data_IF_229814378087
#
_entry.id   IF_229814378087
#
_cell.length_a   1.000
_cell.length_b   1.000
_cell.length_c   1.000
_cell.angle_alpha   90.00
_cell.angle_beta   90.00
_cell.angle_gamma   90.00
#
_symmetry.space_group_name_H-M   'P 1'
#
loop_
_entity.id
_entity.type
_entity.pdbx_description
1 polymer ?
#
# COMPACT_ATOMS: atom_id res chain seq x y z
N UNK A 1 28.93 -20.24 -19.22
CA UNK A 1 28.21 -20.10 -17.56
C UNK A 1 26.93 -19.20 -17.27
N UNK A 2 26.23 -19.22 -16.69
CA UNK A 2 25.43 -18.38 -16.07
C UNK A 2 25.31 -17.38 -15.07
N UNK A 3 25.66 -15.80 -15.82
CA UNK A 3 25.73 -15.03 -14.65
C UNK A 3 24.55 -14.50 -13.60
N UNK A 4 24.72 -14.11 -12.40
CA UNK A 4 23.43 -13.38 -12.07
C UNK A 4 23.57 -12.24 -11.97
N UNK A 5 22.23 -11.81 -11.44
CA UNK A 5 22.25 -10.27 -11.69
C UNK A 5 22.59 -9.51 -10.35
N UNK A 6 24.24 -8.90 -10.92
CA UNK A 6 24.44 -8.12 -9.59
C UNK A 6 24.14 -6.79 -8.63
N UNK A 7 23.05 -6.70 -9.12
CA UNK A 7 22.03 -5.57 -8.33
C UNK A 7 21.28 -6.02 -6.86
N UNK A 8 21.40 -7.36 -7.48
CA UNK A 8 21.20 -8.12 -5.57
C UNK A 8 21.81 -7.95 -4.56
N UNK A 9 23.32 -7.41 -4.97
CA UNK A 9 24.31 -7.41 -3.93
C UNK A 9 24.03 -5.92 -3.07
N UNK A 10 23.28 -4.83 -3.70
CA UNK A 10 23.38 -3.53 -3.12
C UNK A 10 21.79 -3.59 -2.27
N UNK A 11 21.44 -4.65 -2.16
CA UNK A 11 19.89 -5.17 -1.21
C UNK A 11 20.24 -5.32 0.44
N UNK A 12 19.59 -4.91 1.30
CA UNK A 12 20.39 -4.95 2.40
C UNK A 12 19.72 -6.62 2.82
N UNK A 13 20.87 -7.05 3.73
CA UNK A 13 20.64 -8.52 3.42
C UNK A 13 19.69 -9.23 4.31
N UNK A 14 18.71 -8.50 4.87
CA UNK A 14 17.17 -8.75 5.62
C UNK A 14 16.21 -7.92 5.58
N UNK A 15 14.84 -8.88 5.11
CA UNK A 15 13.88 -7.40 5.28
C UNK A 15 13.42 -7.16 6.79
N UNK A 16 12.88 -5.69 6.60
CA UNK A 16 12.85 -5.06 7.69
C UNK A 16 11.87 -5.95 8.11
N UNK A 17 10.84 -6.71 8.16
CA UNK A 17 9.82 -7.96 8.49
C UNK A 17 10.14 -9.16 9.04
N UNK A 18 11.28 -9.55 8.64
CA UNK A 18 13.02 -10.80 9.19
C UNK A 18 12.60 -10.57 10.01
N UNK A 19 13.63 -9.41 10.27
CA UNK A 19 14.05 -9.18 11.51
C UNK A 19 13.38 -8.73 12.97
N UNK A 20 12.20 -8.24 12.63
CA UNK A 20 11.14 -8.26 13.38
C UNK A 20 11.05 -9.87 14.22
N UNK A 21 10.31 -10.51 12.55
CA UNK A 21 10.18 -12.04 13.53
C UNK A 21 11.26 -12.26 13.92
N UNK A 22 12.42 -12.91 13.69
CA UNK A 22 13.34 -13.56 14.17
C UNK A 22 13.26 -12.41 15.71
N UNK A 23 13.76 -11.64 16.07
CA UNK A 23 13.81 -10.73 17.18
C UNK A 23 12.51 -11.46 18.17
N UNK A 24 11.25 -11.46 17.79
CA UNK A 24 10.11 -11.50 18.43
C UNK A 24 9.72 -13.23 18.79
N UNK A 25 9.62 -13.89 17.67
CA UNK A 25 10.17 -15.69 18.08
C UNK A 25 11.12 -15.77 18.95
N UNK A 26 12.60 -14.95 18.72
CA UNK A 26 13.45 -15.61 20.06
C UNK A 26 12.94 -15.39 21.53
N UNK A 27 12.26 -14.11 21.80
CA UNK A 27 11.87 -13.45 23.19
C UNK A 27 10.57 -14.10 23.30
N UNK A 28 9.83 -15.00 22.69
CA UNK A 28 8.76 -15.59 22.48
C UNK A 28 9.00 -17.11 22.95
N UNK A 29 10.29 -17.62 23.07
CA UNK A 29 10.92 -18.86 23.34
C UNK A 29 11.57 -18.55 24.74
N UNK A 30 12.38 -17.77 24.98
CA UNK A 30 12.65 -17.18 26.22
C UNK A 30 11.87 -17.26 27.19
N UNK A 31 10.60 -16.72 26.97
CA UNK A 31 9.37 -15.68 27.41
C UNK A 31 8.35 -16.62 27.49
N UNK A 32 7.76 -17.82 27.36
CA UNK A 32 6.50 -18.30 26.84
C UNK A 32 5.38 -18.15 28.20
N UNK A 33 5.00 -17.66 29.06
CA UNK A 33 4.65 -16.86 29.38
C UNK A 33 3.73 -15.62 29.85
N UNK A 34 4.93 -15.34 28.23
CA UNK A 34 4.49 -13.79 28.33
C UNK A 34 3.02 -13.41 27.00
N UNK A 35 2.21 -13.02 27.44
CA UNK A 35 1.50 -12.70 26.23
C UNK A 35 1.90 -11.41 25.30
N UNK A 36 2.15 -11.87 24.16
CA UNK A 36 2.46 -10.77 23.08
C UNK A 36 1.73 -9.77 22.59
N UNK A 37 1.52 -8.68 22.35
CA UNK A 37 0.73 -8.12 21.67
C UNK A 37 1.59 -7.58 20.15
N UNK A 38 0.63 -7.91 18.97
CA UNK A 38 1.63 -7.45 18.12
C UNK A 38 0.48 -6.30 17.26
N UNK A 39 1.17 -5.00 17.50
CA UNK A 39 0.66 -4.13 16.86
C UNK A 39 1.28 -3.42 15.30
N UNK A 40 2.58 -4.30 14.62
CA UNK A 40 3.10 -3.75 13.52
C UNK A 40 3.37 -4.69 12.23
N UNK A 41 2.38 -5.56 12.12
CA UNK A 41 2.25 -6.40 11.12
C UNK A 41 0.88 -5.32 10.44
N UNK A 42 1.42 -5.51 9.10
CA UNK A 42 0.04 -4.34 7.85
C UNK A 42 -0.68 -5.72 7.63
N UNK A 43 -1.29 -6.42 8.42
CA UNK A 43 -2.34 -7.07 8.08
C UNK A 43 -3.64 -7.20 8.72
N UNK A 44 -4.68 -7.28 7.68
CA UNK A 44 -6.26 -7.60 8.47
C UNK A 44 -6.32 -8.63 9.19
N UNK A 45 -6.79 -8.48 10.68
CA UNK A 45 -7.42 -9.21 11.51
C UNK A 45 -8.62 -10.03 11.14
N UNK A 46 -10.18 -9.20 10.73
CA UNK A 46 -11.05 -9.25 10.47
C UNK A 46 -11.25 -10.54 9.57
N UNK A 47 -12.69 -11.44 9.78
CA UNK A 47 -12.98 -12.04 7.96
C UNK A 47 -13.21 -11.16 7.06
N UNK A 48 -13.54 -11.94 6.28
CA UNK A 48 -13.66 -11.61 4.79
C UNK A 48 -15.37 -11.47 5.17
N UNK A 49 -15.35 -10.42 4.62
CA UNK A 49 -17.39 -10.00 4.51
C UNK A 49 -18.13 -11.07 3.65
N UNK A 50 -19.42 -11.25 4.54
CA UNK A 50 -20.11 -12.66 4.17
C UNK A 50 -20.74 -12.41 2.84
N UNK A 51 -20.84 -11.76 2.01
CA UNK A 51 -21.01 -11.23 0.99
C UNK A 51 -19.87 -12.06 -0.10
N UNK A 52 -19.17 -11.90 -0.16
CA UNK A 52 -17.59 -12.06 -0.60
C UNK A 52 -17.38 -13.38 -0.30
N UNK A 53 -17.51 -14.00 0.89
CA UNK A 53 -17.41 -15.15 1.14
C UNK A 53 -18.56 -16.21 0.41
N UNK A 54 -19.60 -15.76 0.52
CA UNK A 54 -21.04 -16.23 -0.17
C UNK A 54 -20.65 -16.58 -2.25
N UNK A 55 -20.04 -15.24 -2.54
CA UNK A 55 -20.22 -15.59 -4.10
C UNK A 55 -18.52 -16.18 -4.24
N UNK A 56 -17.58 -16.73 -3.25
CA UNK A 56 -16.79 -17.68 -3.81
C UNK A 56 -17.22 -18.44 -3.45
N UNK A 57 -17.40 -18.47 -2.59
CA UNK A 57 -18.38 -20.16 -2.38
C UNK A 57 -19.50 -21.04 -3.60
N UNK A 58 -19.92 -20.03 -4.11
CA UNK A 58 -21.01 -20.18 -5.13
C UNK A 58 -19.55 -20.17 -6.66
N UNK A 59 -19.08 -19.69 -6.74
CA UNK A 59 -17.82 -19.89 -8.15
C UNK A 59 -17.02 -20.88 -7.73
N UNK A 60 -16.85 -21.22 -6.67
CA UNK A 60 -16.01 -23.15 -6.53
C UNK A 60 -17.15 -23.74 -6.93
N UNK A 61 -18.88 -23.89 -6.67
CA UNK A 61 -19.45 -25.32 -6.57
C UNK A 61 -20.04 -24.63 -8.25
N UNK A 62 -19.95 -24.04 -8.88
CA UNK A 62 -19.83 -23.52 -10.50
C UNK A 62 -18.48 -24.01 -10.56
N UNK A 63 -17.41 -24.32 -10.67
CA UNK A 63 -16.18 -25.23 -11.00
C UNK A 63 -16.18 -26.43 -10.93
N UNK A 64 -17.14 -27.04 -10.21
CA UNK A 64 -17.40 -28.84 -10.44
C UNK A 64 -18.21 -29.05 -11.07
N UNK A 65 -19.29 -28.10 -11.92
CA UNK A 65 -19.98 -28.57 -13.04
C UNK A 65 -19.44 -28.02 -14.23
N UNK A 66 -19.85 -28.78 -15.06
CA UNK A 66 -19.15 -29.19 -16.81
C UNK A 66 -19.35 -28.47 -17.69
N UNK A 67 -21.04 -27.73 -17.24
CA UNK A 67 -21.53 -26.03 -17.89
C UNK A 67 -21.23 -25.29 -17.70
N UNK A 68 -20.26 -25.05 -16.40
CA UNK A 68 -20.40 -23.54 -15.52
C UNK A 68 -18.66 -23.53 -15.32
N UNK A 69 -18.00 -24.61 -15.71
CA UNK A 69 -16.49 -24.55 -15.43
C UNK A 69 -16.19 -23.48 -16.10
N UNK A 70 -14.36 -22.96 -15.55
CA UNK A 70 -13.70 -21.84 -16.50
C UNK A 70 -12.66 -22.34 -16.14
N UNK A 71 -11.80 -22.27 -17.69
CA UNK A 71 -10.44 -22.53 -17.57
C UNK A 71 -10.06 -21.14 -17.53
N UNK A 72 -9.04 -21.21 -18.17
CA UNK A 72 -7.61 -19.89 -17.86
C UNK A 72 -8.82 -18.90 -18.68
N UNK A 73 -9.10 -17.81 -17.89
CA UNK A 73 -9.40 -16.50 -17.89
C UNK A 73 -8.71 -15.35 -18.90
N UNK A 74 -9.27 -14.50 -18.88
CA UNK A 74 -8.55 -13.38 -19.63
C UNK A 74 -7.93 -12.52 -18.54
N UNK A 75 -6.09 -12.46 -19.17
CA UNK A 75 -5.03 -12.15 -18.18
C UNK A 75 -5.43 -10.60 -17.70
N UNK A 76 -6.27 -9.72 -18.31
CA UNK A 76 -6.38 -8.50 -17.63
C UNK A 76 -7.65 -8.64 -16.91
N UNK A 77 -8.53 -9.80 -16.61
CA UNK A 77 -9.83 -9.88 -15.25
C UNK A 77 -10.70 -10.12 -16.58
N UNK A 78 -12.05 -10.42 -15.60
CA UNK A 78 -13.03 -10.49 -16.34
C UNK A 78 -13.98 -9.31 -16.49
N UNK A 79 -14.68 -8.91 -17.54
CA UNK A 79 -15.69 -8.47 -17.67
C UNK A 79 -16.37 -7.91 -16.92
N UNK A 80 -17.11 -8.93 -15.92
CA UNK A 80 -18.05 -8.31 -14.83
C UNK A 80 -17.13 -7.50 -13.68
N UNK A 81 -15.95 -7.82 -13.32
CA UNK A 81 -15.29 -7.29 -12.33
C UNK A 81 -14.55 -6.03 -12.71
N UNK A 82 -14.10 -5.58 -14.21
CA UNK A 82 -14.56 -4.56 -15.00
C UNK A 82 -15.17 -3.26 -14.92
N UNK A 83 -16.73 -4.18 -15.21
CA UNK A 83 -17.90 -3.01 -15.13
C UNK A 83 -17.83 -2.80 -13.63
N UNK A 84 -17.94 -3.61 -12.35
CA UNK A 84 -17.79 -3.01 -11.20
C UNK A 84 -16.80 -2.17 -10.79
N UNK A 85 -15.74 -2.21 -11.07
CA UNK A 85 -14.67 -1.09 -10.75
C UNK A 85 -15.04 0.37 -11.27
N UNK A 86 -15.41 0.51 -12.74
CA UNK A 86 -16.06 1.66 -13.54
C UNK A 86 -16.88 2.33 -12.76
N UNK A 87 -17.96 1.28 -12.52
CA UNK A 87 -19.03 2.28 -11.27
C UNK A 87 -18.81 2.59 -10.05
N UNK A 88 -17.86 1.73 -9.79
CA UNK A 88 -17.23 2.33 -8.20
C UNK A 88 -15.96 3.67 -8.57
N UNK A 89 -15.42 3.84 -9.76
CA UNK A 89 -14.69 5.31 -9.82
C UNK A 89 -16.04 5.87 -10.52
N UNK A 90 -16.61 5.70 -10.85
CA UNK A 90 -17.55 6.59 -10.91
C UNK A 90 -18.52 7.46 -10.09
N UNK A 91 -18.45 6.55 -8.87
CA UNK A 91 -19.25 7.22 -7.67
C UNK A 91 -18.23 8.27 -6.83
N UNK A 92 -16.87 8.42 -7.16
CA UNK A 92 -15.94 9.59 -6.86
C UNK A 92 -15.96 10.29 -7.85
N UNK A 93 -16.31 10.19 -9.23
CA UNK A 93 -16.04 11.21 -10.05
C UNK A 93 -15.48 10.97 -11.40
N UNK A 94 -14.80 10.09 -11.28
CA UNK A 94 -13.40 9.11 -12.18
C UNK A 94 -14.47 8.36 -13.53
N UNK A 95 -14.12 8.45 -14.13
CA UNK A 95 -14.48 8.28 -15.84
C UNK A 95 -13.00 7.06 -15.94
N UNK A 96 -13.83 6.06 -16.56
CA UNK A 96 -12.51 4.81 -16.86
C UNK A 96 -13.18 3.99 -17.87
N UNK A 97 -12.42 3.50 -18.61
CA UNK A 97 -13.00 3.12 -19.55
C UNK A 97 -12.51 1.53 -19.36
N UNK A 98 -13.00 0.02 -19.46
CA UNK A 98 -12.68 -1.17 -19.34
C UNK A 98 -11.31 -1.97 -19.08
N UNK A 99 -10.82 -1.45 -20.22
CA UNK A 99 -9.61 -1.80 -20.73
C UNK A 99 -8.50 -0.43 -20.37
N UNK A 100 -8.45 0.17 -19.29
CA UNK A 100 -7.89 0.97 -18.26
C UNK A 100 -7.70 0.12 -17.45
N UNK A 101 -7.77 -1.14 -16.97
CA UNK A 101 -8.34 -1.65 -15.51
C UNK A 101 -7.41 -3.34 -15.96
N UNK A 102 -6.61 -3.39 -15.04
CA UNK A 102 -6.11 -4.56 -15.30
C UNK A 102 -5.98 -5.30 -14.09
N UNK A 103 -6.40 -6.80 -13.51
CA UNK A 103 -6.45 -7.08 -12.69
C UNK A 103 -5.59 -8.22 -12.24
N UNK A 104 -5.08 -8.16 -11.17
CA UNK A 104 -3.63 -8.90 -10.55
C UNK A 104 -3.81 -9.15 -9.09
N UNK A 105 -3.15 -9.78 -8.59
CA UNK A 105 -2.87 -10.45 -7.53
C UNK A 105 -2.28 -9.46 -6.26
N UNK A 106 -2.83 -8.37 -6.27
CA UNK A 106 -2.42 -7.56 -5.92
C UNK A 106 -1.12 -6.64 -5.44
N UNK A 107 -1.51 -5.30 -4.65
CA UNK A 107 -0.29 -4.18 -5.34
C UNK A 107 1.06 -4.02 -5.03
N UNK A 108 1.37 -5.01 -3.89
CA UNK A 108 2.85 -5.63 -4.13
C UNK A 108 3.11 -5.85 -5.44
N UNK A 109 2.56 -6.68 -6.15
CA UNK A 109 3.19 -7.66 -6.98
C UNK A 109 3.05 -6.51 -8.25
N UNK A 110 2.19 -5.44 -8.32
CA UNK A 110 2.05 -4.45 -9.48
C UNK A 110 3.02 -3.47 -9.05
N UNK A 111 3.14 -2.87 -8.03
CA UNK A 111 4.28 -2.13 -7.66
C UNK A 111 5.79 -2.61 -8.32
N UNK A 112 6.32 -4.04 -8.54
CA UNK A 112 7.37 -4.48 -8.97
C UNK A 112 7.37 -4.62 -10.58
N UNK A 113 6.37 -5.44 -10.72
CA UNK A 113 5.64 -5.84 -12.21
C UNK A 113 5.57 -4.71 -12.85
N UNK A 114 5.15 -3.55 -12.65
CA UNK A 114 5.32 -2.09 -13.94
C UNK A 114 6.47 -1.85 -14.31
N UNK A 115 7.14 -2.10 -13.13
CA UNK A 115 9.05 -1.14 -13.84
C UNK A 115 9.15 -2.13 -14.51
N UNK A 116 9.00 -3.22 -15.15
CA UNK A 116 8.90 -3.87 -16.50
C UNK A 116 8.80 -3.57 -17.61
N UNK A 117 8.09 -1.76 -17.84
CA UNK A 117 7.92 -1.20 -18.85
C UNK A 117 8.75 0.37 -18.68
N UNK A 118 9.21 0.12 -17.67
CA UNK A 118 10.60 1.49 -17.60
C UNK A 118 11.85 0.97 -18.18
N UNK A 119 12.60 2.11 -18.89
CA UNK A 119 13.93 2.02 -19.43
C UNK A 119 14.63 1.71 -17.65
N UNK A 120 15.76 0.77 -17.41
CA UNK A 120 16.44 0.80 -16.62
C UNK A 120 17.33 1.89 -16.41
N UNK A 121 17.49 3.15 -17.52
CA UNK A 121 18.50 4.47 -17.09
C UNK A 121 17.09 5.47 -16.37
N UNK A 122 15.84 5.04 -16.40
CA UNK A 122 15.01 6.19 -15.43
C UNK A 122 15.42 6.45 -14.39
N UNK A 123 15.85 7.86 -13.93
CA UNK A 123 15.99 8.17 -12.04
C UNK A 123 14.60 8.14 -11.49
N UNK A 124 14.77 7.48 -10.46
CA UNK A 124 12.99 6.94 -9.63
C UNK A 124 13.34 8.10 -8.55
N UNK A 125 11.84 9.00 -8.26
CA UNK A 125 11.99 9.47 -7.15
C UNK A 125 11.46 8.73 -6.45
N UNK A 126 11.51 8.81 -5.09
CA UNK A 126 11.22 8.04 -3.77
C UNK A 126 10.59 9.00 -2.66
N UNK A 127 9.61 8.80 -1.86
CA UNK A 127 9.73 9.29 -0.82
C UNK A 127 10.78 8.77 0.23
N UNK A 128 11.02 9.26 1.25
CA UNK A 128 11.63 8.57 2.68
C UNK A 128 11.00 9.45 4.02
N UNK A 129 10.38 8.64 4.45
CA UNK A 129 10.41 7.33 4.96
C UNK A 129 9.48 6.64 3.63
N UNK A 130 9.17 5.49 3.32
CA UNK A 130 8.61 4.53 2.29
C UNK A 130 8.37 3.48 2.87
N UNK A 131 7.35 2.85 2.01
CA UNK A 131 7.09 1.13 1.35
C UNK A 131 8.72 0.44 0.98
N UNK A 132 9.41 -0.53 1.65
CA UNK A 132 10.33 -1.11 1.34
C UNK A 132 10.83 -1.27 -0.21
N UNK A 133 9.30 -2.01 -0.66
CA UNK A 133 9.48 -2.41 -2.21
C UNK A 133 9.74 -1.59 -3.34
N UNK A 134 8.99 -0.34 -3.11
CA UNK A 134 9.46 0.61 -4.35
C UNK A 134 10.71 0.49 -4.23
N UNK A 135 11.92 0.77 -3.30
CA UNK A 135 13.18 0.98 -3.47
C UNK A 135 13.73 -0.55 -3.55
N UNK A 136 13.32 -1.35 -2.80
CA UNK A 136 14.05 -3.09 -3.30
C UNK A 136 13.86 -3.38 -4.72
N UNK A 137 12.31 -3.10 -5.91
CA UNK A 137 12.75 -3.63 -6.61
C UNK A 137 13.41 -2.75 -7.75
N UNK A 138 13.56 -1.65 -7.42
CA UNK A 138 14.53 -0.38 -8.31
C UNK A 138 15.97 -0.67 -8.32
N UNK A 139 16.30 -0.90 -6.78
CA UNK A 139 17.56 -1.30 -6.76
C UNK A 139 18.09 -2.74 -7.63
N UNK A 140 16.82 -4.00 -7.21
CA UNK A 140 16.63 -5.03 -8.36
C UNK A 140 17.20 -4.68 -9.47
N UNK A 141 16.36 -3.61 -10.65
CA UNK A 141 16.72 -3.02 -11.50
C UNK A 141 18.34 -2.53 -12.29
N UNK A 142 18.80 -1.82 -10.72
CA UNK A 142 19.49 -0.94 -11.32
C UNK A 142 19.58 0.36 -11.59
N UNK A 143 18.55 0.87 -11.09
CA UNK A 143 18.01 2.17 -11.49
C UNK A 143 18.67 3.08 -10.21
N UNK A 144 19.20 4.27 -11.33
CA UNK A 144 18.96 5.72 -10.23
C UNK A 144 18.11 5.96 -9.49
N UNK A 145 18.37 6.43 -7.48
CA UNK A 145 17.19 6.84 -6.84
C UNK A 145 17.74 8.14 -6.44
N UNK A 146 16.54 8.53 -6.37
CA UNK A 146 16.73 9.87 -5.36
C UNK A 146 15.41 10.02 -4.34
N UNK A 147 16.12 10.31 -3.10
CA UNK A 147 15.10 10.74 -2.58
C UNK A 147 14.38 11.93 -1.87
N UNK A 148 13.30 11.70 -1.41
CA UNK A 148 12.31 13.07 -1.02
C UNK A 148 12.42 12.87 0.46
N UNK A 149 12.86 14.49 0.72
CA UNK A 149 13.12 14.07 2.92
C UNK A 149 10.97 13.98 3.37
N UNK A 150 10.55 13.08 3.86
CA UNK A 150 9.54 13.18 4.61
C UNK A 150 10.11 13.62 5.89
N UNK A 151 9.56 14.55 6.64
CA UNK A 151 9.36 15.18 7.75
C UNK A 151 8.97 15.80 8.78
N UNK A 152 8.54 15.51 9.88
CA UNK A 152 7.56 16.53 10.53
C UNK A 152 7.22 17.90 10.25
N UNK A 153 8.05 18.28 9.28
CA UNK A 153 7.55 19.79 9.20
C UNK A 153 6.82 20.05 7.74
N UNK A 154 6.63 18.74 7.11
CA UNK A 154 5.78 18.86 6.27
C UNK A 154 4.59 17.26 6.69
N UNK A 155 4.73 17.16 7.14
CA UNK A 155 3.69 15.81 7.38
C UNK A 155 4.53 14.73 7.13
N UNK A 156 5.82 14.65 6.84
CA UNK A 156 5.94 13.12 5.86
C UNK A 156 5.16 13.11 4.75
N UNK A 157 4.82 14.52 3.85
CA UNK A 157 4.32 14.43 2.24
C UNK A 157 5.12 15.50 1.82
N UNK A 158 6.61 15.16 1.05
CA UNK A 158 7.35 15.54 0.06
C UNK A 158 6.46 16.13 -0.82
N UNK A 159 6.89 17.59 -1.21
CA UNK A 159 6.59 17.99 -2.36
C UNK A 159 7.54 17.72 -3.63
N UNK A 160 7.02 18.47 -4.92
CA UNK A 160 7.79 18.48 -5.85
C UNK A 160 8.79 19.72 -5.48
N UNK A 161 9.98 19.25 -5.82
CA UNK A 161 11.30 20.21 -5.94
C UNK A 161 11.85 20.04 -7.64
N UNK A 162 11.45 21.42 -8.42
CA UNK A 162 12.08 22.05 -9.41
C UNK A 162 13.42 22.15 -9.58
N UNK A 163 14.05 21.79 -9.04
CA UNK A 163 15.91 21.81 -9.27
C UNK A 163 16.24 20.19 -9.67
N UNK A 164 14.89 19.44 -8.81
CA UNK A 164 15.34 17.54 -8.74
C UNK A 164 14.58 17.16 -10.43
N UNK A 165 14.72 16.44 -11.30
CA UNK A 165 14.68 15.61 -12.32
C UNK A 165 14.50 14.59 -12.09
N UNK A 166 13.26 13.85 -12.47
CA UNK A 166 13.27 12.29 -12.04
C UNK A 166 11.85 11.74 -13.91
N UNK A 167 12.33 10.57 -13.87
CA UNK A 167 11.66 9.98 -15.08
C UNK A 167 10.05 9.22 -14.20
N UNK A 168 9.90 8.75 -13.08
CA UNK A 168 9.62 7.67 -12.34
C UNK A 168 9.16 8.04 -10.77
N UNK A 169 8.12 8.54 -10.55
CA UNK A 169 7.99 9.09 -9.46
C UNK A 169 6.85 8.04 -8.57
N UNK A 170 7.13 7.72 -7.39
CA UNK A 170 6.32 6.85 -6.01
C UNK A 170 5.64 7.66 -5.07
N UNK A 171 4.08 7.56 -5.46
CA UNK A 171 3.18 8.69 -4.04
C UNK A 171 2.39 7.52 -3.79
N UNK A 172 2.32 7.86 -2.35
CA UNK A 172 2.13 6.19 -1.61
C UNK A 172 0.42 7.71 -0.67
N UNK A 173 -0.93 7.42 -0.82
CA UNK A 173 -1.49 8.35 -0.41
C UNK A 173 -3.40 7.41 -0.75
N UNK A 174 -3.26 7.31 1.17
CA UNK A 174 -2.96 7.23 2.28
C UNK A 174 -1.32 6.62 2.34
N UNK A 175 -0.30 7.30 2.70
CA UNK A 175 0.94 6.98 3.12
C UNK A 175 1.41 5.53 4.02
N UNK A 176 1.84 4.68 3.53
CA UNK A 176 2.54 3.46 4.29
C UNK A 176 3.92 3.88 4.33
N UNK A 177 4.78 4.47 5.67
CA UNK A 177 4.38 3.94 7.11
C UNK A 177 3.79 5.25 7.71
N UNK A 178 3.83 6.43 7.65
CA UNK A 178 3.11 7.37 8.23
C UNK A 178 1.77 8.13 8.19
N UNK A 179 0.81 7.45 7.36
CA UNK A 179 -0.78 7.59 7.48
C UNK A 179 -0.97 8.83 7.14
N UNK A 180 0.01 9.40 6.46
CA UNK A 180 -0.29 11.13 5.90
C UNK A 180 -0.73 10.97 4.79
N UNK A 181 -2.27 11.75 3.96
CA UNK A 181 -2.73 11.97 3.15
C UNK A 181 -2.46 12.72 2.16
N UNK A 182 -2.35 13.29 0.72
CA UNK A 182 -2.27 14.30 0.40
C UNK A 182 -3.60 15.16 -0.31
N UNK A 183 -3.53 16.39 -0.22
CA UNK A 183 -4.55 17.02 -0.70
C UNK A 183 -4.90 17.09 -2.00
N UNK A 184 -6.28 17.77 -2.43
CA UNK A 184 -6.14 17.54 -4.07
C UNK A 184 -4.81 18.65 -4.06
N UNK A 185 -5.05 20.00 -3.51
CA UNK A 185 -3.90 20.81 -4.54
C UNK A 185 -2.50 20.62 -4.10
N UNK A 186 -2.23 19.50 -3.44
CA UNK A 186 -0.79 18.67 -3.21
C UNK A 186 -0.56 17.91 -4.62
N UNK A 187 -1.92 17.09 -5.18
CA UNK A 187 -1.60 16.50 -6.07
C UNK A 187 -1.58 17.05 -7.37
N UNK A 188 -2.29 18.32 -7.08
CA UNK A 188 -2.64 19.26 -8.49
C UNK A 188 -0.92 19.55 -8.53
N UNK A 189 -0.20 19.83 -8.01
CA UNK A 189 1.13 20.28 -7.62
C UNK A 189 2.39 19.49 -8.48
N UNK A 190 1.82 17.90 -8.20
CA UNK A 190 2.89 16.87 -8.57
C UNK A 190 2.13 16.51 -9.82
N UNK A 191 0.62 16.47 -9.93
CA UNK A 191 0.55 16.58 -11.51
C UNK A 191 0.95 17.47 -12.85
N UNK A 192 1.15 18.72 -11.91
CA UNK A 192 2.03 19.58 -13.09
C UNK A 192 3.19 19.43 -12.98
N UNK A 193 4.14 18.95 -12.09
CA UNK A 193 5.55 19.02 -12.28
C UNK A 193 6.00 17.23 -12.90
N UNK A 194 4.93 16.47 -13.06
CA UNK A 194 4.81 14.82 -14.25
C UNK A 194 4.77 15.66 -15.18
N UNK A 195 3.92 16.45 -15.48
CA UNK A 195 3.46 16.68 -16.86
C UNK A 195 4.35 17.41 -17.41
N UNK A 196 4.95 18.57 -17.02
CA UNK A 196 6.57 19.19 -17.40
C UNK A 196 7.66 18.74 -17.50
N UNK A 197 7.99 17.77 -16.79
CA UNK A 197 9.27 17.16 -17.09
C UNK A 197 8.65 15.62 -17.48
N UNK A 198 7.61 15.09 -18.07
CA UNK A 198 7.37 14.09 -18.80
C UNK A 198 7.21 12.63 -17.79
N UNK A 199 7.50 13.02 -16.84
CA UNK A 199 7.59 11.84 -16.10
C UNK A 199 6.23 11.31 -15.74
N UNK A 200 6.66 9.86 -14.77
CA UNK A 200 5.70 8.93 -14.76
C UNK A 200 4.89 8.65 -13.18
N UNK A 201 4.03 9.32 -12.68
CA UNK A 201 3.39 9.15 -11.37
C UNK A 201 2.75 7.36 -11.26
N UNK A 202 3.60 6.82 -10.42
CA UNK A 202 3.03 5.60 -9.99
C UNK A 202 2.37 5.91 -8.55
N UNK A 203 1.13 6.12 -8.36
CA UNK A 203 0.55 6.28 -7.06
C UNK A 203 -0.46 5.09 -6.54
N UNK A 204 0.34 4.73 -5.55
CA UNK A 204 -0.28 3.41 -4.53
C UNK A 204 -1.44 4.05 -3.76
N UNK A 205 -2.54 3.72 -4.49
CA UNK A 205 -3.81 3.64 -3.73
C UNK A 205 -4.64 2.52 -2.59
N UNK A 206 -3.89 1.93 -2.50
CA UNK A 206 -3.78 0.46 -1.50
C UNK A 206 -4.59 0.58 -0.13
N UNK A 207 -5.08 2.11 0.26
CA UNK A 207 -5.62 2.42 1.58
C UNK A 207 -6.98 3.58 1.31
N UNK A 208 -6.93 3.41 -0.07
CA UNK A 208 -7.88 4.93 -0.19
C UNK A 208 -9.07 4.39 0.34
N UNK A 209 -9.70 3.11 0.56
CA UNK A 209 -10.57 3.01 1.16
C UNK A 209 -11.41 3.64 2.79
N UNK A 210 -10.10 3.98 3.51
CA UNK A 210 -9.93 4.39 4.58
C UNK A 210 -10.05 6.11 4.84
N UNK A 211 -10.16 6.60 3.35
CA UNK A 211 -10.61 8.25 3.30
C UNK A 211 -12.07 8.71 3.59
N UNK A 212 -12.01 9.09 4.27
CA UNK A 212 -13.21 9.53 4.58
C UNK A 212 -13.82 11.40 4.92
N UNK A 213 -13.07 12.11 4.67
CA UNK A 213 -12.51 13.65 4.69
C UNK A 213 -13.04 13.59 2.79
N UNK A 214 -13.75 14.08 2.46
CA UNK A 214 -13.87 14.16 0.87
C UNK A 214 -13.20 15.27 0.10
N UNK A 215 -12.38 16.65 1.21
CA UNK A 215 -10.70 16.85 0.79
C UNK A 215 -10.11 16.51 0.30
N UNK A 216 -9.92 14.96 0.63
CA UNK A 216 -8.40 14.09 0.12
C UNK A 216 -9.26 13.61 -0.82
N UNK A 217 -8.42 13.07 -1.95
CA UNK A 217 -8.43 12.61 -3.00
C UNK A 217 -8.63 10.44 -2.58
N UNK A 218 -9.43 10.20 -3.35
CA UNK A 218 -9.70 8.93 -3.30
C UNK A 218 -8.42 8.11 -4.44
N UNK A 219 -8.59 8.97 -5.11
CA UNK A 219 -7.90 8.64 -6.80
C UNK A 219 -7.39 9.77 -7.42
N UNK A 220 -5.98 9.40 -7.62
CA UNK A 220 -5.16 10.69 -8.71
C UNK A 220 -6.03 11.13 -9.83
N UNK A 221 -7.06 10.29 -9.94
CA UNK A 221 -7.22 10.83 -11.26
C UNK A 221 -8.83 11.57 -11.54
N UNK A 222 -8.90 12.22 -9.96
CA UNK A 222 -9.91 13.02 -9.78
C UNK A 222 -8.81 14.56 -10.36
N UNK A 223 -7.96 14.37 -10.65
CA UNK A 223 -7.02 15.42 -11.07
C UNK A 223 -6.94 15.87 -12.24
N UNK A 224 -7.36 17.29 -13.20
CA UNK A 224 -7.34 17.50 -14.11
C UNK A 224 -5.85 16.78 -14.73
N UNK A 225 -6.06 16.43 -15.98
CA UNK A 225 -4.56 15.82 -16.63
C UNK A 225 -3.79 14.65 -16.07
N UNK A 226 -4.08 14.28 -14.87
CA UNK A 226 -3.73 13.17 -14.13
C UNK A 226 -3.28 12.08 -15.13
N UNK A 227 -4.89 11.49 -16.21
CA UNK A 227 -4.37 10.61 -16.82
C UNK A 227 -3.35 10.11 -17.79
N UNK A 228 -2.85 11.64 -18.34
CA UNK A 228 -1.51 11.92 -18.84
C UNK A 228 -0.16 11.80 -18.23
N UNK A 229 -0.09 11.43 -17.15
CA UNK A 229 0.64 11.19 -16.56
C UNK A 229 1.49 10.19 -15.40
N UNK A 230 -0.30 9.45 -14.85
CA UNK A 230 -0.04 8.69 -13.72
C UNK A 230 -0.46 7.11 -14.16
N UNK A 231 -0.08 6.51 -13.51
CA UNK A 231 -0.55 4.87 -13.29
C UNK A 231 -1.40 4.67 -11.60
N UNK A 232 -2.30 4.73 -11.43
CA UNK A 232 -2.54 4.43 -10.05
C UNK A 232 -2.78 2.75 -9.98
N UNK A 233 -2.23 2.02 -8.60
CA UNK A 233 -2.02 0.89 -8.29
C UNK A 233 -2.86 0.65 -6.97
N UNK A 234 -4.24 -0.64 -6.86
CA UNK A 234 -5.16 -0.69 -5.84
C UNK A 234 -4.81 -2.00 -5.18
N UNK A 235 -5.37 -1.99 -4.14
CA UNK A 235 -5.73 -3.45 -3.45
C UNK A 235 -6.77 -3.80 -2.56
N UNK A 236 -7.58 -4.42 -2.63
CA UNK A 236 -8.52 -4.77 -1.99
C UNK A 236 -7.81 -5.47 -0.60
N UNK A 237 -7.00 -6.41 -0.80
CA UNK A 237 -5.77 -6.70 0.86
C UNK A 237 -6.47 -5.73 1.78
N UNK A 238 -6.58 -4.23 1.63
CA UNK A 238 -6.80 -3.54 3.50
C UNK A 238 -8.41 -2.69 3.33
N UNK A 239 -8.88 -2.94 1.91
CA UNK A 239 -10.40 -2.29 1.52
C UNK A 239 -11.23 -3.58 2.13
N UNK A 240 -10.48 -5.08 1.79
CA UNK A 240 -11.40 -6.21 1.83
C UNK A 240 -11.42 -7.39 2.46
N UNK A 241 -10.38 -7.14 3.12
CA UNK A 241 -9.37 -8.57 3.63
C UNK A 241 -8.58 -9.02 2.51
N UNK A 242 -8.33 -9.48 1.56
CA UNK A 242 -8.02 -9.93 0.40
C UNK A 242 -6.72 -9.65 0.82
N UNK A 243 -6.03 -9.93 1.45
CA UNK A 243 -4.45 -10.97 2.54
C UNK A 243 -4.25 -11.96 1.99
N UNK A 244 -5.13 -12.86 2.04
CA UNK A 244 -4.98 -14.12 1.96
C UNK A 244 -5.29 -14.79 0.77
N UNK A 245 -6.31 -14.32 0.21
CA UNK A 245 -6.87 -14.86 -1.04
C UNK A 245 -6.50 -13.76 -2.41
N UNK A 246 -5.88 -12.90 -2.66
CA UNK A 246 -4.77 -12.03 -3.23
C UNK A 246 -5.81 -11.55 -4.92
N UNK A 247 -6.35 -10.26 -4.33
CA UNK A 247 -6.56 -9.62 -5.46
C UNK A 247 -6.65 -8.09 -5.07
N UNK A 248 -5.87 -7.67 -6.29
CA UNK A 248 -5.94 -6.07 -6.69
C UNK A 248 -6.08 -5.74 -7.97
N UNK A 249 -5.82 -4.41 -8.52
CA UNK A 249 -5.66 -3.92 -9.77
C UNK A 249 -4.82 -2.59 -9.76
N UNK A 250 -4.75 -2.44 -11.35
CA UNK A 250 -3.70 -1.32 -11.93
C UNK A 250 -4.47 -0.87 -12.97
N UNK A 251 -4.78 0.91 -12.53
CA UNK A 251 -5.38 1.21 -13.91
C UNK A 251 -4.23 1.87 -14.28
N UNK A 252 -4.07 1.94 -15.63
CA UNK A 252 -2.97 2.20 -16.72
C UNK A 252 -4.18 3.29 -18.08
N UNK A 253 -4.05 4.36 -17.68
CA UNK A 253 -5.36 5.35 -18.95
C UNK A 253 -4.44 5.19 -20.04
N UNK A 254 -5.29 5.16 -21.47
CA UNK A 254 -5.09 5.62 -22.92
C UNK A 254 -4.09 6.81 -23.52
N UNK A 255 -4.55 7.56 -22.17
CA UNK A 255 -4.04 8.78 -22.46
C UNK A 255 -2.22 8.89 -21.79
N UNK A 256 -1.78 8.03 -21.40
CA UNK A 256 -0.73 7.98 -20.92
C UNK A 256 0.41 7.40 -22.07
N UNK A 257 1.30 8.50 -22.91
CA UNK A 257 1.95 8.27 -23.75
C UNK A 257 3.85 8.74 -23.60
N UNK A 258 4.18 8.03 -23.54
CA UNK A 258 5.58 8.42 -23.48
C UNK A 258 6.77 7.95 -24.32
N UNK A 259 8.01 8.49 -24.71
CA UNK A 259 8.52 8.07 -25.78
C UNK A 259 10.12 7.51 -25.32
N UNK A 260 10.56 6.24 -26.17
CA UNK A 260 11.48 5.35 -25.93
C UNK A 260 13.31 6.55 -26.51
N UNK A 261 14.13 5.66 -26.16
CA UNK A 261 15.59 6.36 -26.22
C UNK A 261 15.32 7.01 -27.45
N UNK A 262 14.94 6.18 -28.54
CA UNK A 262 15.12 6.37 -29.80
C UNK A 262 13.78 7.55 -30.18
N UNK A 263 12.90 7.88 -29.18
CA UNK A 263 12.12 8.88 -29.71
C UNK A 263 10.56 8.28 -30.13
N UNK A 264 10.45 6.78 -30.32
CA UNK A 264 9.40 6.26 -30.56
C UNK A 264 7.94 6.57 -29.54
N UNK A 265 6.90 7.10 -30.12
CA UNK A 265 6.07 6.91 -29.39
C UNK A 265 5.56 5.63 -28.50
N UNK A 266 4.89 5.50 -27.09
CA UNK A 266 4.78 4.76 -26.86
C UNK A 266 3.91 4.49 -25.69
N UNK A 267 2.09 4.07 -26.20
CA UNK A 267 1.31 4.13 -24.92
C UNK A 267 1.31 2.93 -23.55
N UNK A 268 1.50 3.24 -22.74
CA UNK A 268 1.81 2.54 -21.56
C UNK A 268 1.06 1.69 -21.52
N UNK A 269 -0.74 1.60 -21.96
CA UNK A 269 -1.55 0.88 -21.62
C UNK A 269 -1.17 -0.36 -22.42
N UNK A 270 -0.79 -0.03 -23.58
CA UNK A 270 -0.59 -1.30 -24.50
C UNK A 270 0.89 -2.05 -24.41
N UNK A 271 1.95 -1.27 -23.35
CA UNK A 271 2.48 -2.09 -22.73
C UNK A 271 2.45 -2.96 -21.86
N UNK A 272 1.93 -2.63 -20.66
CA UNK A 272 1.18 -2.78 -19.62
C UNK A 272 0.15 -4.51 -20.24
N UNK A 273 -0.31 -3.81 -21.30
CA UNK A 273 -0.90 -5.33 -21.96
C UNK A 273 -0.41 -6.51 -22.18
N UNK A 274 0.79 -5.92 -22.90
CA UNK A 274 1.45 -6.74 -23.48
C UNK A 274 2.31 -7.85 -22.41
N UNK A 275 2.59 -6.99 -21.45
CA UNK A 275 3.63 -7.65 -20.21
C UNK A 275 2.55 -8.35 -19.49
N UNK A 276 1.54 -8.00 -18.97
CA UNK A 276 0.59 -8.98 -18.53
C UNK A 276 0.35 -10.21 -19.09
N UNK A 277 -0.06 -9.98 -20.78
CA UNK A 277 -0.18 -11.33 -21.86
C UNK A 277 0.98 -12.17 -21.78
N UNK A 278 1.96 -11.61 -21.43
CA UNK A 278 3.22 -12.52 -21.50
C UNK A 278 3.15 -13.45 -20.11
N UNK A 279 3.25 -12.22 -19.16
CA UNK A 279 3.84 -12.83 -17.74
C UNK A 279 3.35 -13.43 -16.73
N UNK A 280 1.64 -13.55 -17.24
CA UNK A 280 0.56 -13.40 -16.16
C UNK A 280 -0.48 -13.97 -16.74
N UNK A 281 -1.38 -15.10 -15.87
CA UNK A 281 -2.38 -15.43 -16.20
C UNK A 281 -3.63 -15.32 -15.72
N UNK A 282 -3.68 -13.82 -15.21
CA UNK A 282 -4.80 -13.55 -14.36
C UNK A 282 -5.23 -14.13 -12.53
N UNK A 283 -5.72 -13.52 -12.10
CA UNK A 283 -6.60 -13.76 -11.26
C UNK A 283 -7.63 -14.97 -11.20
N UNK A 284 -7.19 -16.24 -10.48
CA UNK A 284 -8.33 -17.25 -10.54
C UNK A 284 -10.13 -16.63 -10.41
N UNK A 285 -11.10 -17.02 -11.16
CA UNK A 285 -12.18 -16.45 -11.41
C UNK A 285 -13.00 -16.59 -9.80
N UNK A 286 -12.77 -17.40 -9.24
CA UNK A 286 -13.13 -17.68 -7.43
C UNK A 286 -12.93 -16.29 -7.24
N UNK A 287 -11.87 -15.92 -6.91
CA UNK A 287 -11.39 -14.68 -6.13
C UNK A 287 -11.94 -13.25 -6.97
N UNK A 288 -12.04 -13.48 -8.61
CA UNK A 288 -12.58 -12.24 -9.01
C UNK A 288 -14.03 -12.16 -8.50
N UNK A 289 -14.97 -13.19 -8.87
CA UNK A 289 -16.41 -13.33 -8.37
C UNK A 289 -16.68 -12.90 -6.64
N UNK A 290 -15.34 -12.96 -5.85
CA UNK A 290 -15.39 -12.30 -4.11
C UNK A 290 -14.84 -11.19 -4.57
N UNK A 291 -14.21 -10.76 -5.42
CA UNK A 291 -13.80 -9.43 -5.63
C UNK A 291 -15.03 -8.19 -6.23
N UNK A 292 -15.71 -8.49 -7.37
CA UNK A 292 -17.11 -8.30 -7.76
C UNK A 292 -17.92 -8.12 -6.59
N UNK A 293 -18.33 -8.88 -5.73
CA UNK A 293 -18.89 -8.95 -4.19
C UNK A 293 -18.91 -7.75 -3.38
N UNK A 294 -17.52 -7.23 -3.28
CA UNK A 294 -17.08 -6.28 -2.73
C UNK A 294 -17.55 -4.75 -3.00
N UNK A 295 -17.77 -4.65 -4.19
CA UNK A 295 -18.04 -3.39 -5.18
C UNK A 295 -19.92 -3.37 -4.90
N UNK A 296 -20.47 -4.74 -4.54
CA UNK A 296 -22.09 -4.12 -4.40
C UNK A 296 -22.08 -3.54 -3.40
N UNK A 297 -23.89 -2.94 -3.33
CA UNK A 297 -24.17 -2.25 -1.94
C UNK A 297 -23.47 -2.79 -0.76
N UNK A 298 -24.12 -4.28 -0.44
CA UNK A 298 -23.85 -4.83 0.12
C UNK A 298 -22.60 -5.09 0.96
N UNK A 299 -21.48 -5.31 -0.08
CA UNK A 299 -20.25 -5.48 -0.31
C UNK A 299 -19.57 -3.98 0.49
N UNK A 300 -20.07 -3.13 -0.31
CA UNK A 300 -19.22 -1.39 -0.03
C UNK A 300 -19.85 -0.99 1.60
N UNK A 301 -21.02 -1.48 2.35
CA UNK A 301 -21.21 -1.55 3.44
C UNK A 301 -20.78 -2.50 4.38
N UNK A 302 -20.41 -3.24 4.01
CA UNK A 302 -20.05 -4.79 4.81
C UNK A 302 -18.03 -4.89 5.36
N UNK A 303 -17.87 -3.94 3.82
CA UNK A 303 -16.24 -3.88 4.27
C UNK A 303 -16.31 -2.27 4.62
N UNK A 304 -16.77 -1.62 4.47
CA UNK A 304 -16.93 -0.08 5.52
C UNK A 304 -17.24 -0.23 7.39
N UNK A 305 -17.65 -1.46 7.49
CA UNK A 305 -18.16 -1.69 8.84
C UNK A 305 -16.78 -2.44 9.51
N UNK A 306 -15.70 -3.12 8.92
CA UNK A 306 -14.65 -3.86 9.13
C UNK A 306 -13.11 -2.66 8.88
N UNK A 307 -13.77 -1.32 8.60
CA UNK A 307 -12.62 -0.46 7.93
C UNK A 307 -13.43 0.68 9.62
N UNK A 308 -14.71 0.44 9.87
CA UNK A 308 -14.64 1.64 11.09
C UNK A 308 -14.14 0.81 11.99
N UNK A 309 -14.51 -0.41 12.25
CA UNK A 309 -13.30 -0.90 13.56
C UNK A 309 -12.22 -0.53 13.51
N UNK A 310 -11.33 -0.88 12.60
CA UNK A 310 -10.12 -0.54 12.37
C UNK A 310 -9.42 1.03 12.85
N UNK A 311 -10.38 2.18 12.29
CA UNK A 311 -10.42 3.19 12.61
C UNK A 311 -10.46 3.30 13.86
N UNK A 312 -11.47 2.89 14.30
CA UNK A 312 -11.89 3.25 15.89
C UNK A 312 -10.43 2.44 16.67
N UNK A 313 -9.94 1.64 16.27
CA UNK A 313 -8.57 1.09 17.19
C UNK A 313 -7.68 2.45 17.06
N UNK A 314 -7.64 2.95 16.03
CA UNK A 314 -6.75 3.92 15.46
C UNK A 314 -6.95 5.01 16.28
N UNK A 315 -8.22 5.46 16.52
CA UNK A 315 -8.46 6.44 18.02
C UNK A 315 -8.43 6.05 18.98
N UNK A 316 -8.68 4.63 19.65
CA UNK A 316 -7.72 4.45 21.08
C UNK A 316 -6.37 4.65 21.03
N UNK A 317 -5.38 4.18 19.72
CA UNK A 317 -4.25 4.27 19.91
C UNK A 317 -3.67 5.91 19.91
N UNK A 318 -4.09 6.54 18.85
CA UNK A 318 -4.25 8.23 19.38
C UNK A 318 -4.76 8.78 20.79
N UNK A 319 -5.80 8.57 21.22
CA UNK A 319 -5.89 8.81 22.24
C UNK A 319 -5.33 8.68 23.50
N UNK A 320 -4.66 7.58 22.91
CA UNK A 320 -3.51 6.96 24.69
C UNK A 320 -2.60 7.28 24.17
N UNK A 321 -1.72 8.47 23.00
CA UNK A 321 -0.80 8.89 23.17
C UNK A 321 -0.84 10.10 23.36
N UNK A 322 -1.76 10.85 23.21
CA UNK A 322 -2.32 12.17 23.55
C UNK A 322 -2.60 12.29 25.24
N UNK A 323 -2.84 11.46 25.75
CA UNK A 323 -2.22 11.25 27.39
C UNK A 323 -1.28 11.08 28.11
N UNK A 324 -0.01 11.06 27.34
CA UNK A 324 1.37 10.95 27.37
C UNK A 324 2.43 11.52 26.67
N UNK A 325 1.42 12.69 25.92
CA UNK A 325 2.48 13.30 25.24
C UNK A 325 3.29 13.07 24.08
N UNK A 326 3.00 11.93 23.32
CA UNK A 326 3.85 11.59 22.18
C UNK A 326 3.38 12.11 21.07
N UNK A 327 4.44 12.75 20.07
CA UNK A 327 3.65 13.08 18.76
C UNK A 327 3.67 12.19 18.16
N UNK A 328 2.26 12.40 17.14
CA UNK A 328 1.99 11.16 16.24
C UNK A 328 1.39 12.01 15.10
N UNK A 329 1.70 11.04 13.67
CA UNK A 329 0.99 11.56 12.27
C UNK A 329 0.26 10.01 12.02
N UNK A 330 -0.59 10.34 11.30
CA UNK A 330 -1.72 9.34 10.30
C UNK A 330 -3.06 9.04 11.37
N UNK A 331 -3.86 7.88 11.21
CA UNK A 331 -4.71 7.17 12.30
C UNK A 331 -5.54 8.01 11.44
N UNK A 332 -6.00 8.42 11.36
CA UNK A 332 -7.48 9.55 10.69
C UNK A 332 -7.94 8.54 9.04
N UNK A 333 -6.59 8.79 8.34
CA UNK A 333 -7.16 8.13 6.69
C UNK A 333 -6.35 7.13 6.34
N UNK A 334 -5.79 6.25 7.39
CA UNK A 334 -4.98 5.30 7.43
C UNK A 334 -4.97 4.08 8.29
N UNK A 335 -4.74 2.95 8.60
CA UNK A 335 -5.06 2.13 9.91
C UNK A 335 -3.32 2.65 10.29
N UNK A 336 -2.72 3.56 9.90
CA UNK A 336 -0.76 3.59 10.41
C UNK A 336 -1.03 4.84 11.44
N UNK A 337 -0.31 4.83 12.69
CA UNK A 337 -0.48 5.75 13.69
C UNK A 337 1.65 6.06 13.42
N UNK A 338 1.92 6.98 12.89
CA UNK A 338 3.77 6.74 12.97
C UNK A 338 3.72 7.97 14.08
N UNK A 339 4.28 7.44 15.46
CA UNK A 339 4.67 8.48 16.75
C UNK A 339 6.36 8.50 16.43
N UNK A 340 6.90 9.23 17.21
CA UNK A 340 8.11 9.89 17.42
C UNK A 340 8.62 9.19 18.53
N UNK A 341 9.54 8.43 18.68
CA UNK A 341 10.03 7.68 19.78
C UNK A 341 10.33 8.85 20.97
N UNK A 342 10.00 8.09 22.32
CA UNK A 342 9.85 9.05 23.57
C UNK A 342 11.09 8.97 23.84
N UNK A 343 11.46 10.11 24.32
CA UNK A 343 13.11 10.16 25.14
C UNK A 343 14.55 10.08 24.40
N UNK A 344 14.36 10.70 23.04
CA UNK A 344 15.38 10.68 21.97
C UNK A 344 15.80 8.77 21.88
N UNK A 345 14.45 7.93 22.52
CA UNK A 345 15.48 6.47 22.01
C UNK A 345 15.21 6.38 20.27
N UNK A 346 16.00 5.81 19.65
CA UNK A 346 16.18 5.09 18.29
C UNK A 346 14.90 3.98 18.00
N UNK A 347 15.16 3.70 16.59
CA UNK A 347 13.75 3.45 16.42
C UNK A 347 13.58 1.70 16.87
N UNK A 348 15.27 1.35 17.07
CA UNK A 348 15.23 -0.42 17.65
C UNK A 348 14.89 -0.17 18.88
N UNK A 349 16.08 0.89 19.47
CA UNK A 349 15.90 1.16 21.09
C UNK A 349 14.33 1.11 21.87
N UNK A 350 13.94 1.65 20.86
CA UNK A 350 11.93 1.55 21.30
C UNK A 350 11.08 0.31 21.26
N UNK A 351 11.32 -0.40 20.16
CA UNK A 351 11.12 -1.65 19.82
C UNK A 351 11.65 -2.37 20.91
N UNK A 352 13.14 -2.61 21.24
CA UNK A 352 13.32 -3.03 22.53
C UNK A 352 12.56 -2.99 23.31
N UNK A 353 12.55 -1.65 23.94
CA UNK A 353 12.11 -1.33 25.40
C UNK A 353 10.10 -1.83 25.14
N UNK A 354 9.38 -1.60 24.36
CA UNK A 354 8.40 -2.43 23.80
C UNK A 354 7.88 -3.88 24.40
N UNK A 355 9.15 -3.87 23.06
CA UNK A 355 9.16 -6.04 23.55
C UNK A 355 9.05 -6.63 24.96
N UNK A 356 10.22 -5.98 25.50
CA UNK A 356 10.73 -6.76 26.64
C UNK A 356 10.44 -5.67 27.71
N UNK A 357 10.06 -4.98 28.01
CA UNK A 357 9.17 -4.20 29.36
C UNK A 357 7.91 -3.97 29.36
N UNK A 358 6.76 -4.48 27.66
CA UNK A 358 5.65 -4.13 27.71
C UNK A 358 4.74 -5.24 27.09
N UNK A 359 5.68 -6.31 26.26
CA UNK A 359 5.24 -7.22 25.53
C UNK A 359 4.04 -6.90 24.30
N UNK A 360 5.02 -5.55 23.73
CA UNK A 360 3.60 -4.92 22.58
C UNK A 360 4.94 -4.62 21.32
N UNK A 361 4.23 -5.06 20.06
CA UNK A 361 5.18 -5.07 18.82
C UNK A 361 4.91 -4.32 17.70
N UNK A 362 5.64 -3.46 17.44
CA UNK A 362 5.06 -2.37 16.23
C UNK A 362 6.46 -2.29 15.19
N UNK A 363 7.01 -1.84 14.47
CA UNK A 363 7.65 -1.33 13.52
C UNK A 363 8.61 -0.53 13.51
N UNK A 364 9.90 -0.65 13.75
CA UNK A 364 10.82 0.59 13.71
C UNK A 364 10.80 1.15 12.50
N UNK A 365 11.03 2.72 12.76
CA UNK A 365 11.19 3.75 11.62
C UNK A 365 12.04 3.93 10.45
N UNK A 366 13.33 2.96 11.24
CA UNK A 366 14.71 3.05 10.45
C UNK A 366 14.29 1.90 9.47
N UNK A 367 13.69 1.17 9.72
CA UNK A 367 13.18 -0.07 8.68
C UNK A 367 12.50 0.66 6.82
N UNK A 368 12.11 2.26 7.21
CA UNK A 368 11.29 2.89 5.79
C UNK A 368 12.47 3.43 5.66
N UNK A 369 13.08 3.93 6.00
CA UNK A 369 14.33 4.61 5.32
C UNK A 369 14.92 5.41 6.05
N UNK A 370 16.08 6.14 5.69
CA UNK A 370 16.46 6.68 6.87
C UNK A 370 15.94 8.03 7.64
N UNK A 371 14.81 8.63 7.01
CA UNK A 371 14.09 9.79 7.78
C UNK A 371 13.32 8.90 8.59
N UNK A 372 13.28 8.04 8.59
CA UNK A 372 12.28 7.10 9.82
C UNK A 372 12.87 6.77 10.97
N UNK A 373 14.27 7.29 10.90
CA UNK A 373 15.04 7.09 12.63
C UNK A 373 14.54 8.11 13.59
N UNK A 374 14.33 7.31 14.82
CA UNK A 374 13.83 8.35 15.77
C UNK A 374 12.44 8.62 15.66
N UNK A 375 11.66 7.49 14.62
CA UNK A 375 10.21 6.93 14.68
C UNK A 375 9.93 5.66 14.54
N UNK A 376 8.41 5.33 15.14
CA UNK A 376 7.70 4.14 14.79
C UNK A 376 6.40 4.36 14.24
N UNK A 377 6.16 2.74 13.65
CA UNK A 377 4.70 2.60 13.40
C UNK A 377 4.22 1.77 14.35
N UNK A 378 2.74 1.94 14.56
CA UNK A 378 1.86 1.40 15.01
C UNK A 378 0.64 0.72 14.18
N UNK A 379 -0.10 -0.67 13.71
CA UNK A 379 -0.96 -0.44 13.29
C UNK A 379 -2.09 -0.82 14.03
N UNK A 380 -3.71 0.04 13.53
CA UNK A 380 -4.80 -0.22 14.14
C UNK A 380 -5.16 -1.67 14.10
N UNK A 381 -5.08 -2.79 12.90
CA UNK A 381 -5.40 -4.05 12.70
C UNK A 381 -5.52 -4.93 13.79
N UNK A 382 -5.09 -4.87 14.80
CA UNK A 382 -5.45 -5.44 16.00
C UNK A 382 -6.45 -5.92 16.46
N UNK A 383 -6.84 -6.73 16.97
CA UNK A 383 -8.30 -6.65 18.03
C UNK A 383 -8.51 -5.48 18.84
N UNK A 384 -9.60 -5.44 19.27
CA UNK A 384 -10.35 -4.24 20.00
C UNK A 384 -9.43 -4.26 21.68
N UNK A 385 -9.80 -5.87 21.95
CA UNK A 385 -9.04 -5.65 23.23
C UNK A 385 -7.80 -5.63 23.40
N UNK A 386 -7.26 -6.72 22.74
CA UNK A 386 -5.67 -6.22 22.49
C UNK A 386 -4.69 -5.20 22.14
N UNK A 387 -5.46 -4.31 21.38
CA UNK A 387 -5.24 -2.35 20.79
C UNK A 387 -5.77 -2.29 22.52
N UNK A 388 -6.36 -1.83 23.04
CA UNK A 388 -6.73 -1.04 24.60
C UNK A 388 -5.64 -1.65 25.59
N UNK A 389 -5.55 -3.24 25.59
CA UNK A 389 -4.66 -4.01 26.33
C UNK A 389 -2.78 -3.33 26.16
N UNK A 390 -2.34 -3.10 24.73
CA UNK A 390 -1.43 -2.50 24.32
C UNK A 390 -1.35 -0.99 24.80
N UNK A 391 -1.97 -0.29 24.29
CA UNK A 391 -1.93 1.20 25.42
C UNK A 391 -2.21 1.17 26.21
N UNK A 392 -2.77 0.93 27.39
CA UNK A 392 -2.52 0.88 28.87
C UNK A 392 -1.29 0.23 29.51
N UNK A 393 -0.70 -0.71 28.35
CA UNK A 393 0.41 -1.30 29.00
C UNK A 393 2.03 0.13 28.32
N UNK A 394 1.89 0.52 27.54
CA UNK A 394 2.48 1.70 26.77
C UNK A 394 2.13 2.75 27.60
N UNK A 395 1.07 3.52 27.88
CA UNK A 395 0.66 4.23 29.15
C UNK A 395 1.58 4.11 30.23
N UNK A 396 1.40 2.71 31.01
CA UNK A 396 1.83 3.17 32.20
C UNK A 396 3.57 2.81 32.10
N UNK A 397 4.01 2.17 31.33
CA UNK A 397 5.32 1.99 31.10
C UNK A 397 6.52 3.63 31.13
N UNK A 398 5.40 4.73 30.06
CA UNK A 398 5.94 5.78 29.60
C UNK A 398 5.45 6.51 30.94
N UNK A 399 4.88 6.67 31.45
CA UNK A 399 4.45 7.56 32.92
C UNK A 399 5.56 7.16 34.10
N UNK A 400 6.68 5.87 34.03
CA UNK A 400 7.84 5.69 35.20
C UNK A 400 9.04 6.57 34.36
#
# INVERSE_FOLDING_TARGET
MAFVNENYCNLKESFLFADIAHKVSAYAEAHPDKKIIRLGIGDVTLPLAKCVVDAMAKAVAEMGVQSTFRGYGPEQGYDFLHAALVKYYASFGVTLESDEIFISDGAKSDCANITDIFSNANTILIPDPVYPVYLDTNIMCGRHIIYMEGKPENYFLPMPDENVKADVIYLCSPNNPTGSAYTKEQLEQWVAYALKNDAVILYDAAYEAYVTDPAIPRSIFVIEDAKKCAIELCSLSKTAGFTGTRCGYTVVPHALVRKTESGKEMELNKMWLRRQTTKFNGVPYIIQRGAEAVFSEEGIKQCRESIAYYQENARIIMEGFDKVGIKYYGGVHSPYIWLQCPNGMSSWEFFDFLLEKLQVVGTPGAGFGKMGEGFFRLTAFGSRENTIEAMERIINGLKK
#
